data_IF_800174162002
#
_entry.id   IF_800174162002
#
_cell.length_a   1.000
_cell.length_b   1.000
_cell.length_c   1.000
_cell.angle_alpha   90.00
_cell.angle_beta   90.00
_cell.angle_gamma   90.00
#
_symmetry.space_group_name_H-M   'P 1'
#
loop_
_entity.id
_entity.type
_entity.pdbx_description
1 polymer ?
#
# COMPACT_ATOMS: atom_id res chain seq x y z
N UNK A 1 -0.51 22.96 22.83
CA UNK A 1 -0.71 22.29 21.16
C UNK A 1 0.30 21.26 20.95
N UNK A 2 1.35 21.76 21.69
CA UNK A 2 2.69 20.69 20.88
C UNK A 2 2.57 19.26 21.24
N UNK A 3 1.53 18.81 22.58
CA UNK A 3 1.67 17.09 22.51
C UNK A 3 0.55 16.64 22.17
N UNK A 4 -0.28 17.37 21.46
CA UNK A 4 -1.23 16.75 20.67
C UNK A 4 -1.23 17.04 18.88
N UNK A 5 -0.39 18.11 18.60
CA UNK A 5 0.13 18.20 17.70
C UNK A 5 1.05 17.04 17.32
N UNK A 6 2.00 16.78 18.30
CA UNK A 6 2.96 15.89 17.99
C UNK A 6 2.45 14.49 17.46
N UNK A 7 1.40 14.08 18.69
CA UNK A 7 0.68 12.91 18.50
C UNK A 7 0.07 12.52 17.30
N UNK A 8 -0.63 13.43 16.86
CA UNK A 8 -1.45 13.89 15.62
C UNK A 8 0.19 13.56 14.45
N UNK A 9 1.27 14.04 14.93
CA UNK A 9 2.11 13.90 13.21
C UNK A 9 2.97 12.85 13.62
N UNK A 10 3.30 12.13 14.59
CA UNK A 10 3.76 10.97 14.63
C UNK A 10 2.86 9.50 14.19
N UNK A 11 1.24 9.45 13.92
CA UNK A 11 0.34 9.00 13.51
C UNK A 11 0.66 8.81 11.87
N UNK A 12 0.71 9.97 11.88
CA UNK A 12 0.37 10.13 9.94
C UNK A 12 1.80 10.02 9.88
N UNK A 13 2.73 9.84 10.44
CA UNK A 13 4.28 9.61 9.95
C UNK A 13 4.64 8.09 9.82
N UNK A 14 3.64 7.33 10.88
CA UNK A 14 3.70 5.80 11.01
C UNK A 14 2.97 5.80 9.54
N UNK A 15 1.35 6.26 9.20
CA UNK A 15 0.82 5.95 7.59
C UNK A 15 1.64 6.43 6.34
N UNK A 16 2.64 7.03 6.56
CA UNK A 16 3.64 8.16 5.48
C UNK A 16 5.17 7.59 5.17
N UNK A 17 4.90 6.41 6.33
CA UNK A 17 6.08 5.12 6.48
C UNK A 17 6.11 4.17 6.28
N UNK A 18 6.59 3.15 6.41
CA UNK A 18 6.52 1.65 6.36
C UNK A 18 5.96 0.82 5.43
N UNK A 19 5.43 -0.35 5.56
CA UNK A 19 5.17 -1.28 4.66
C UNK A 19 3.74 -1.35 3.58
N UNK A 20 4.49 -1.38 2.40
CA UNK A 20 2.71 -1.53 1.15
C UNK A 20 3.26 -2.73 0.85
N UNK A 21 2.20 -3.43 0.84
CA UNK A 21 1.62 -4.64 0.33
C UNK A 21 0.88 -4.79 -1.31
N UNK A 22 1.63 -5.21 -2.10
CA UNK A 22 1.31 -4.70 -3.57
C UNK A 22 1.13 -6.21 -4.58
N UNK A 23 -0.07 -6.30 -5.50
CA UNK A 23 -0.38 -7.52 -5.94
C UNK A 23 -1.05 -7.24 -7.02
N UNK A 24 -0.68 -7.09 -7.88
CA UNK A 24 -1.15 -6.63 -9.46
C UNK A 24 -0.96 -7.74 -10.10
N UNK A 25 -1.90 -7.38 -11.35
CA UNK A 25 -2.39 -7.98 -12.26
C UNK A 25 -1.49 -7.52 -13.71
N UNK A 26 -0.71 -8.91 -14.59
CA UNK A 26 0.26 -8.92 -15.45
C UNK A 26 -0.23 -7.35 -16.08
N UNK A 27 -1.71 -7.06 -16.61
CA UNK A 27 -1.59 -5.88 -17.10
C UNK A 27 -1.09 -4.84 -16.32
N UNK A 28 -1.00 -4.82 -15.49
CA UNK A 28 -1.30 -3.21 -14.41
C UNK A 28 0.06 -3.13 -14.41
N UNK A 29 1.47 -4.33 -14.24
CA UNK A 29 2.67 -4.50 -13.56
C UNK A 29 3.06 -3.42 -14.51
N UNK A 30 3.46 -3.05 -14.89
CA UNK A 30 4.35 -1.95 -16.41
C UNK A 30 4.30 -0.64 -15.35
N UNK A 31 2.79 -0.27 -15.48
CA UNK A 31 2.93 0.99 -14.13
C UNK A 31 3.02 1.25 -13.28
N UNK A 32 2.83 0.21 -12.61
CA UNK A 32 3.19 -0.29 -11.06
C UNK A 32 4.97 -0.25 -10.44
N UNK A 33 5.62 -0.16 -11.87
CA UNK A 33 7.12 -0.11 -11.37
C UNK A 33 7.36 1.35 -10.89
N UNK A 34 6.97 2.78 -11.68
CA UNK A 34 6.87 3.84 -11.15
C UNK A 34 6.53 4.12 -10.49
N UNK A 35 5.06 3.24 -9.63
CA UNK A 35 4.62 3.58 -8.76
C UNK A 35 5.29 3.53 -7.16
N UNK A 36 5.71 2.12 -7.05
CA UNK A 36 6.33 1.11 -6.39
C UNK A 36 7.95 1.94 -6.52
N UNK A 37 8.81 2.13 -7.49
CA UNK A 37 9.80 2.84 -7.09
C UNK A 37 9.04 4.30 -6.29
N UNK A 38 8.02 5.34 -6.60
CA UNK A 38 8.29 6.58 -6.01
C UNK A 38 8.28 5.99 -4.55
N UNK A 39 7.33 5.10 -4.32
CA UNK A 39 7.24 4.64 -3.11
C UNK A 39 8.16 4.05 -1.88
N UNK A 40 8.89 3.42 -2.84
CA UNK A 40 10.27 2.70 -2.08
C UNK A 40 11.08 4.35 -2.10
N UNK A 41 11.03 5.66 -2.84
CA UNK A 41 12.18 6.86 -2.55
C UNK A 41 11.45 7.26 -1.48
N UNK A 42 10.21 6.99 -1.19
CA UNK A 42 9.34 7.79 0.08
C UNK A 42 10.02 6.75 0.90
N UNK A 43 10.58 5.68 1.53
CA UNK A 43 10.93 5.08 2.57
C UNK A 43 10.26 4.14 2.94
N UNK A 44 8.80 3.33 1.85
CA UNK A 44 8.40 2.52 2.04
C UNK A 44 9.19 1.23 1.53
N UNK A 45 8.85 0.10 2.12
CA UNK A 45 9.41 -1.02 1.99
C UNK A 45 8.11 -1.91 1.36
N UNK A 46 8.46 -2.66 0.30
CA UNK A 46 7.43 -3.24 -0.38
C UNK A 46 7.79 -4.43 -0.74
N UNK A 47 6.18 -5.50 -0.26
CA UNK A 47 6.17 -6.52 -0.07
C UNK A 47 4.93 -6.89 -0.91
N UNK A 48 5.76 -8.12 -2.00
CA UNK A 48 5.18 -8.22 -3.38
C UNK A 48 4.66 -9.58 -3.11
N UNK A 49 3.36 -10.17 -3.48
CA UNK A 49 3.46 -11.77 -4.51
C UNK A 49 4.41 -12.11 -5.46
N UNK A 50 4.96 -13.27 -5.84
CA UNK A 50 5.70 -13.74 -6.39
C UNK A 50 6.09 -13.29 -7.98
N UNK A 51 4.70 -13.11 -8.27
CA UNK A 51 4.87 -12.67 -10.08
C UNK A 51 5.41 -10.87 -10.17
N UNK A 52 4.85 -10.47 -8.78
CA UNK A 52 4.58 -8.87 -9.12
C UNK A 52 6.24 -8.57 -8.21
N UNK A 53 6.70 -9.54 -7.35
CA UNK A 53 7.79 -9.04 -7.26
C UNK A 53 9.02 -9.32 -8.11
N UNK A 54 9.22 -10.57 -9.05
CA UNK A 54 9.77 -10.48 -10.24
C UNK A 54 9.99 -9.33 -11.18
N UNK A 55 8.77 -8.78 -11.14
CA UNK A 55 8.59 -7.51 -12.26
C UNK A 55 9.44 -6.18 -12.16
N UNK A 56 8.87 -6.65 -10.32
CA UNK A 56 10.11 -4.86 -9.56
C UNK A 56 11.36 -5.00 -9.81
N UNK A 57 11.85 -6.35 -9.11
CA UNK A 57 13.17 -6.45 -8.75
C UNK A 57 13.74 -6.20 -10.33
N UNK A 58 13.04 -7.01 -11.48
CA UNK A 58 13.89 -6.96 -12.76
C UNK A 58 13.95 -5.32 -13.03
N UNK A 59 13.17 -4.77 -12.85
CA UNK A 59 13.15 -3.00 -12.98
C UNK A 59 13.84 -2.47 -12.11
N UNK A 60 14.58 -3.16 -11.30
CA UNK A 60 15.39 -2.19 -10.20
C UNK A 60 14.96 -1.68 -8.70
N UNK A 61 13.38 -2.00 -8.74
CA UNK A 61 13.02 -1.83 -7.45
C UNK A 61 13.08 -2.62 -6.60
N UNK A 62 13.44 -2.62 -5.48
CA UNK A 62 13.93 -3.56 -4.31
C UNK A 62 12.38 -3.61 -3.64
N UNK A 63 12.50 -5.38 -3.63
CA UNK A 63 11.22 -5.85 -3.18
C UNK A 63 10.88 -7.20 -2.27
N UNK A 64 10.83 -7.35 -1.20
CA UNK A 64 10.62 -8.61 -0.65
C UNK A 64 9.44 -9.45 -0.91
N UNK A 65 10.08 -10.87 -0.82
CA UNK A 65 8.32 -11.37 -1.28
C UNK A 65 7.72 -11.71 -0.37
N UNK A 66 6.34 -12.01 0.11
CA UNK A 66 5.17 -12.53 0.85
C UNK A 66 4.13 -12.74 0.06
N UNK A 67 3.98 -14.27 1.07
CA UNK A 67 3.04 -15.45 0.44
C UNK A 67 1.66 -14.49 0.11
N UNK A 68 1.00 -15.08 -0.65
CA UNK A 68 -0.35 -14.89 -1.13
C UNK A 68 -1.18 -15.56 0.08
N UNK A 69 -2.62 -15.17 0.37
CA UNK A 69 -3.06 -16.19 1.56
C UNK A 69 -3.53 -17.17 0.84
N UNK A 70 -4.04 -17.64 0.18
CA UNK A 70 -3.72 -19.02 -0.39
C UNK A 70 -2.30 -19.84 -0.97
N UNK A 71 -1.37 -19.40 -0.50
CA UNK A 71 0.07 -19.97 -0.94
C UNK A 71 0.53 -20.48 1.19
N UNK A 72 -0.25 -20.27 1.61
CA UNK A 72 0.17 -20.41 2.94
C UNK A 72 0.91 -19.34 3.97
N UNK A 73 1.02 -19.20 5.15
CA UNK A 73 1.53 -18.49 6.23
C UNK A 73 3.38 -18.96 6.25
N UNK A 74 4.01 -17.38 6.20
CA UNK A 74 3.29 -16.30 6.57
C UNK A 74 2.62 -15.59 5.12
N UNK A 75 1.77 -14.72 5.42
CA UNK A 75 0.88 -14.17 4.34
C UNK A 75 0.52 -12.67 4.69
N UNK A 76 0.10 -12.32 3.37
CA UNK A 76 -0.54 -10.87 3.51
C UNK A 76 -0.91 -10.57 4.52
N UNK A 77 -2.35 -11.48 4.70
CA UNK A 77 -3.03 -11.01 6.06
C UNK A 77 -2.66 -11.02 7.67
N UNK A 78 -1.31 -11.69 7.53
CA UNK A 78 -0.39 -12.51 8.89
C UNK A 78 -0.11 -10.88 8.83
N UNK A 79 0.51 -10.63 8.20
CA UNK A 79 1.40 -8.84 7.98
C UNK A 79 0.48 -7.78 8.48
N UNK A 80 -0.22 -7.86 7.83
CA UNK A 80 -1.93 -7.29 8.37
C UNK A 80 -2.01 -7.18 9.49
N UNK A 81 -2.70 -8.09 10.04
CA UNK A 81 -2.91 -8.44 11.78
C UNK A 81 -1.81 -7.86 12.48
N UNK A 82 -0.19 -7.81 12.26
CA UNK A 82 1.06 -7.71 13.09
C UNK A 82 1.07 -6.40 12.89
N UNK A 83 0.38 -5.20 12.06
CA UNK A 83 0.63 -4.07 12.62
C UNK A 83 1.57 -3.21 11.16
N UNK A 84 1.90 -4.40 10.92
CA UNK A 84 3.52 -4.68 9.66
C UNK A 84 2.85 -4.07 8.13
N UNK A 85 1.77 -4.16 7.78
CA UNK A 85 1.49 -3.36 6.42
C UNK A 85 0.70 -1.94 6.95
N UNK A 86 1.21 -0.74 5.85
CA UNK A 86 0.48 0.44 6.17
C UNK A 86 -0.32 0.51 5.09
N UNK A 87 0.00 -0.01 3.84
CA UNK A 87 -0.83 0.37 2.60
C UNK A 87 -1.23 -1.04 1.72
N UNK A 88 -2.43 -0.98 0.90
CA UNK A 88 -2.56 -2.25 0.37
C UNK A 88 -3.27 -1.58 -1.21
N UNK A 89 -2.42 -2.44 -1.86
CA UNK A 89 -2.78 -2.60 -2.88
C UNK A 89 -2.57 -3.45 -4.30
N UNK A 90 -3.35 -3.97 -4.38
CA UNK A 90 -3.96 -4.87 -5.10
C UNK A 90 -4.99 -5.20 -6.46
N UNK A 91 -4.63 -5.27 -7.31
CA UNK A 91 -5.29 -5.04 -8.68
C UNK A 91 -5.47 -6.27 -8.87
N UNK A 92 -4.96 -7.52 -8.55
CA UNK A 92 -5.18 -8.86 -8.93
C UNK A 92 -6.57 -9.27 -9.26
N UNK A 93 -6.97 -10.06 -10.67
CA UNK A 93 -8.52 -10.43 -11.10
C UNK A 93 -8.32 -12.17 -11.16
N UNK A 94 -9.39 -12.62 -11.00
CA UNK A 94 -9.64 -13.90 -11.21
C UNK A 94 -10.54 -14.57 -9.92
N UNK A 95 -10.53 -16.40 -10.00
CA UNK A 95 -11.34 -17.06 -9.27
C UNK A 95 -10.43 -16.96 -7.82
N UNK A 96 -9.51 -17.72 -8.43
CA UNK A 96 -8.36 -17.75 -7.12
C UNK A 96 -8.04 -16.82 -6.25
N UNK A 97 -7.91 -15.21 -7.28
CA UNK A 97 -7.36 -13.98 -6.56
C UNK A 97 -8.74 -13.38 -6.09
N UNK A 98 -10.01 -14.01 -6.33
CA UNK A 98 -11.13 -13.37 -5.75
C UNK A 98 -10.97 -13.88 -3.84
N UNK A 99 -10.88 -14.93 -3.28
CA UNK A 99 -10.71 -15.15 -2.16
C UNK A 99 -9.41 -14.38 -1.45
N UNK A 100 -8.41 -14.41 -2.06
CA UNK A 100 -7.29 -13.51 -1.26
C UNK A 100 -7.48 -12.39 -1.80
N UNK A 101 -8.49 -11.89 -2.43
CA UNK A 101 -8.80 -10.16 -2.44
C UNK A 101 -9.85 -9.56 -1.28
N UNK A 102 -10.91 -10.89 -1.32
CA UNK A 102 -12.09 -10.76 -0.02
C UNK A 102 -11.21 -10.53 1.60
N UNK A 103 -10.03 -11.62 1.51
CA UNK A 103 -9.85 -11.72 2.64
C UNK A 103 -8.99 -10.40 3.12
N UNK A 104 -7.70 -9.85 2.24
CA UNK A 104 -7.59 -8.48 1.83
C UNK A 104 -8.06 -7.52 2.38
N UNK A 105 -8.98 -7.37 1.62
CA UNK A 105 -10.36 -5.69 1.85
C UNK A 105 -10.93 -6.51 3.25
N UNK A 106 -11.26 -7.53 3.57
CA UNK A 106 -12.12 -7.01 4.85
C UNK A 106 -10.76 -7.05 5.86
N UNK A 107 -9.46 -7.91 5.72
CA UNK A 107 -8.73 -7.60 7.17
C UNK A 107 -8.56 -5.75 6.79
N UNK A 108 -8.18 -5.29 5.50
CA UNK A 108 -7.81 -3.66 5.71
C UNK A 108 -8.86 -3.11 6.09
N UNK A 109 -10.23 -3.16 6.01
CA UNK A 109 -11.43 -2.60 6.26
C UNK A 109 -11.31 -2.14 7.88
N UNK A 110 -11.34 -3.66 8.60
CA UNK A 110 -11.20 -4.08 9.88
C UNK A 110 -10.13 -3.03 10.69
N UNK A 111 -9.02 -2.89 9.64
CA UNK A 111 -7.53 -2.55 10.46
C UNK A 111 -7.44 -0.75 10.09
N UNK A 112 -8.22 -0.78 9.78
CA UNK A 112 -8.50 0.89 8.92
C UNK A 112 -6.70 0.90 8.24
N UNK A 113 -6.43 0.00 7.30
CA UNK A 113 -5.55 0.75 6.47
C UNK A 113 -6.16 0.46 5.19
N UNK A 114 -5.62 1.82 4.54
CA UNK A 114 -6.07 1.86 3.26
C UNK A 114 -5.63 0.77 2.06
N UNK A 115 -6.60 0.80 0.99
CA UNK A 115 -7.13 -0.48 0.25
C UNK A 115 -6.84 0.10 -1.28
N UNK A 116 -6.16 0.04 -2.26
CA UNK A 116 -6.87 0.41 -3.32
C UNK A 116 -6.47 -0.64 -4.53
N UNK A 117 -7.43 -0.51 -5.27
CA UNK A 117 -7.77 -1.20 -6.54
C UNK A 117 -7.60 -1.16 -7.98
N UNK A 118 -6.87 0.31 -8.32
CA UNK A 118 -6.79 0.76 -9.37
C UNK A 118 -5.34 1.10 -9.47
N UNK A 119 -4.62 0.92 -10.56
CA UNK A 119 -3.62 1.76 -10.85
C UNK A 119 -3.84 3.57 -10.87
N UNK A 120 -5.01 4.34 -10.80
CA UNK A 120 -5.07 5.56 -10.59
C UNK A 120 -5.06 6.49 -9.35
N UNK A 121 -6.33 5.05 -8.81
CA UNK A 121 -6.04 5.49 -7.13
C UNK A 121 -4.72 5.15 -6.27
N UNK A 122 -3.76 4.01 -6.47
CA UNK A 122 -2.54 4.09 -5.89
C UNK A 122 -1.33 4.86 -6.52
N UNK A 123 -1.95 5.41 -7.76
CA UNK A 123 -0.64 6.81 -7.89
C UNK A 123 -0.96 8.01 -7.27
N UNK A 124 -2.46 8.22 -7.37
CA UNK A 124 -3.14 9.09 -6.56
C UNK A 124 -2.95 9.15 -4.92
N UNK A 125 -2.80 7.98 -4.65
CA UNK A 125 -2.00 7.97 -3.20
C UNK A 125 -0.99 7.89 -2.95
N UNK A 126 -0.16 7.69 -4.02
CA UNK A 126 1.47 7.75 -3.86
C UNK A 126 1.74 9.48 -3.38
N UNK A 127 1.19 10.13 -4.83
CA UNK A 127 1.15 11.55 -4.89
C UNK A 127 1.00 12.29 -3.77
N UNK A 128 0.20 11.91 -3.16
CA UNK A 128 -0.70 12.53 -1.90
C UNK A 128 0.19 12.34 -0.48
N UNK A 129 0.85 11.21 -0.43
CA UNK A 129 1.85 10.48 0.04
C UNK A 129 3.45 11.71 0.50
N UNK A 130 3.65 11.57 -1.13
CA UNK A 130 4.45 12.35 -1.36
C UNK A 130 4.62 13.73 -0.68
N UNK A 131 3.05 14.30 -1.02
CA UNK A 131 2.94 15.85 -1.12
C UNK A 131 2.92 16.40 0.95
N UNK A 132 2.25 15.22 1.07
CA UNK A 132 2.34 15.25 2.65
C UNK A 132 3.62 14.93 3.66
N UNK A 133 4.48 14.32 3.02
CA UNK A 133 6.13 13.88 3.70
C UNK A 133 7.29 15.12 2.71
N UNK A 134 6.25 16.41 2.35
CA UNK A 134 7.27 17.66 1.79
C UNK A 134 6.76 18.37 2.51
N UNK A 135 5.79 18.56 3.28
CA UNK A 135 4.65 19.67 4.36
C UNK A 135 3.91 20.12 3.30
N UNK A 136 3.28 19.74 2.11
CA UNK A 136 2.40 20.76 0.94
C UNK A 136 1.21 20.34 1.41
N UNK A 137 0.65 19.95 2.15
CA UNK A 137 -0.28 19.10 2.44
C UNK A 137 -0.59 19.16 3.77
N UNK A 138 -1.94 19.84 4.49
CA UNK A 138 -2.29 19.52 5.83
C UNK A 138 -2.73 18.82 6.28
N UNK A 139 -3.43 18.16 7.69
CA UNK A 139 -3.72 16.73 7.77
C UNK A 139 -5.31 16.75 7.09
N UNK A 140 -6.38 17.80 7.08
CA UNK A 140 -7.46 17.93 6.68
C UNK A 140 -7.79 17.51 5.18
N UNK A 141 -6.61 18.29 4.43
CA UNK A 141 -6.69 17.87 2.94
C UNK A 141 -6.35 16.65 2.51
N UNK A 142 -5.28 15.83 3.19
CA UNK A 142 -5.05 14.46 3.29
C UNK A 142 -6.52 14.07 3.13
N UNK A 143 -7.05 13.90 4.69
CA UNK A 143 -8.03 12.96 4.94
C UNK A 143 -9.39 12.99 3.61
N UNK A 144 -9.56 14.23 3.61
CA UNK A 144 -10.01 14.72 2.27
C UNK A 144 -9.77 13.90 1.08
N UNK A 145 -9.06 14.20 0.51
CA UNK A 145 -8.06 13.69 -0.68
C UNK A 145 -7.81 12.18 -0.72
N UNK A 146 -7.85 11.67 0.33
CA UNK A 146 -7.67 9.86 0.34
C UNK A 146 -8.94 9.42 0.91
N UNK A 147 -10.01 9.90 1.38
CA UNK A 147 -11.13 9.70 1.34
C UNK A 147 -12.34 9.66 -0.01
N UNK A 148 -11.78 10.60 -1.18
CA UNK A 148 -12.32 10.64 -2.18
C UNK A 148 -11.65 9.83 -3.22
N UNK A 149 -10.95 9.51 -3.12
CA UNK A 149 -9.82 8.34 -3.84
C UNK A 149 -10.11 7.02 -3.20
N UNK A 150 -11.13 6.91 -1.82
CA UNK A 150 -11.05 5.20 -1.38
C UNK A 150 -12.39 5.18 -1.56
N UNK A 151 -13.38 5.88 -2.08
CA UNK A 151 -14.58 6.08 -2.18
C UNK A 151 -14.89 5.59 -4.18
#
# INVERSE_FOLDING_TARGET
DSAVSRGLGDVYKRQLSGRVFVSVRDEDKPAFIDICRDLHEMGFEILATGGTMTVLTGAGVPATRINKVMEGRPHAVDAMLSGDIQLVINTAMGAASMRDSFSLRHTALKNKIPYYTTVSGSRAAAQAIRALQKGDLGVRTLQGFLSDIAS
#
